data_IF_738452734849
#
_entry.id   IF_738452734849
#
_cell.length_a   1.000
_cell.length_b   1.000
_cell.length_c   1.000
_cell.angle_alpha   90.00
_cell.angle_beta   90.00
_cell.angle_gamma   90.00
#
_symmetry.space_group_name_H-M   'P 1'
#
loop_
_entity.id
_entity.type
_entity.pdbx_description
1 polymer ?
#
# COMPACT_ATOMS: atom_id res chain seq x y z
N UNK A 1 -33.40 0.56 -7.44
CA UNK A 1 -32.33 -0.08 -8.21
C UNK A 1 -30.99 0.26 -7.25
N UNK A 2 -29.75 -0.97 -7.12
CA UNK A 2 -29.20 -0.39 -5.95
C UNK A 2 -28.02 0.39 -7.10
N UNK A 3 -27.75 1.83 -6.04
CA UNK A 3 -27.21 2.76 -5.66
C UNK A 3 -25.96 2.44 -6.59
N UNK A 4 -24.50 2.52 -7.11
CA UNK A 4 -23.64 2.39 -7.99
C UNK A 4 -22.54 3.70 -7.60
N UNK A 5 -21.92 3.82 -7.54
CA UNK A 5 -20.66 4.51 -6.83
C UNK A 5 -19.68 4.30 -7.63
N UNK A 6 -19.15 5.14 -8.62
CA UNK A 6 -18.23 5.46 -9.31
C UNK A 6 -16.88 6.31 -8.83
N UNK A 7 -15.47 6.67 -8.86
CA UNK A 7 -15.25 7.23 -8.89
C UNK A 7 -13.69 7.88 -10.08
N UNK A 8 -13.59 8.99 -10.36
CA UNK A 8 -12.55 9.36 -11.03
C UNK A 8 -11.38 9.82 -10.68
N UNK A 9 -10.09 9.25 -10.35
CA UNK A 9 -8.64 9.93 -10.24
C UNK A 9 -8.54 11.02 -11.53
N UNK A 10 -8.52 12.08 -10.85
CA UNK A 10 -8.94 13.72 -11.22
C UNK A 10 -7.26 14.14 -11.89
N UNK A 11 -6.05 13.40 -11.69
CA UNK A 11 -4.45 13.37 -11.48
C UNK A 11 -4.08 12.03 -11.54
N UNK A 12 -2.39 11.75 -11.82
CA UNK A 12 -2.28 10.69 -11.79
C UNK A 12 -1.51 10.63 -10.57
N UNK A 13 -1.39 11.71 -9.31
CA UNK A 13 -1.38 11.16 -7.63
C UNK A 13 -1.98 10.17 -7.45
N UNK A 14 -3.47 10.83 -7.25
CA UNK A 14 -4.79 10.10 -7.30
C UNK A 14 -4.93 9.20 -7.46
N UNK A 15 -4.42 9.43 -9.04
CA UNK A 15 -4.51 7.83 -9.25
C UNK A 15 -3.68 6.71 -8.81
N UNK A 16 -2.57 6.66 -8.66
CA UNK A 16 -1.20 6.07 -7.52
C UNK A 16 -2.13 5.94 -6.48
N UNK A 17 -2.81 6.71 -5.87
CA UNK A 17 -3.39 6.63 -4.37
C UNK A 17 -4.14 5.32 -4.44
N UNK A 18 -5.36 5.81 -5.18
CA UNK A 18 -6.53 4.60 -5.75
C UNK A 18 -5.92 2.95 -6.08
N UNK A 19 -4.69 3.20 -6.38
CA UNK A 19 -3.84 1.78 -7.34
C UNK A 19 -3.68 1.09 -6.41
N UNK A 20 -2.84 1.60 -5.51
CA UNK A 20 -2.31 1.28 -3.87
C UNK A 20 -3.81 0.76 -3.28
N UNK A 21 -4.54 1.55 -2.86
CA UNK A 21 -5.62 1.46 -1.64
C UNK A 21 -6.43 0.36 -2.72
N UNK A 22 -6.70 0.15 -3.59
CA UNK A 22 -7.26 -1.59 -4.42
C UNK A 22 -6.04 -2.66 -4.18
N UNK A 23 -5.35 -2.36 -4.61
CA UNK A 23 -4.44 -3.49 -4.48
C UNK A 23 -3.98 -3.99 -2.81
N UNK A 24 -3.91 -3.00 -1.95
CA UNK A 24 -3.66 -3.57 -0.77
C UNK A 24 -5.08 -3.42 0.16
N UNK A 25 -6.33 -3.74 -0.36
CA UNK A 25 -7.47 -4.41 -0.40
C UNK A 25 -7.74 -6.19 -0.82
N UNK A 26 -7.17 -5.75 -1.77
CA UNK A 26 -6.78 -7.35 -2.35
C UNK A 26 -5.88 -8.31 -1.40
N UNK A 27 -5.19 -7.46 -0.93
CA UNK A 27 -3.62 -7.97 -0.31
C UNK A 27 -4.52 -8.45 0.91
N UNK A 28 -5.16 -7.18 2.11
CA UNK A 28 -5.70 -8.13 2.92
C UNK A 28 -6.54 -9.23 2.69
N UNK A 29 -7.81 -9.39 1.88
CA UNK A 29 -8.58 -10.09 1.45
C UNK A 29 -7.81 -11.83 1.15
N UNK A 30 -7.03 -11.31 0.44
CA UNK A 30 -5.75 -13.09 0.43
C UNK A 30 -4.96 -13.36 1.54
N UNK A 31 -4.85 -12.98 2.26
CA UNK A 31 -3.93 -13.24 3.58
C UNK A 31 -4.78 -13.76 4.46
N UNK A 32 -6.01 -13.89 4.40
CA UNK A 32 -6.69 -14.27 5.25
C UNK A 32 -7.02 -16.04 4.62
N UNK A 33 -6.40 -16.65 3.78
CA UNK A 33 -6.67 -17.79 3.32
C UNK A 33 -5.71 -18.46 3.07
N UNK A 34 -5.32 -19.71 3.34
CA UNK A 34 -3.98 -20.55 2.79
C UNK A 34 -3.96 -21.05 1.72
N UNK A 35 -5.24 -21.11 1.60
CA UNK A 35 -5.74 -21.73 -0.44
C UNK A 35 -4.11 -21.14 -0.66
N UNK A 36 -3.19 -22.29 -1.95
CA UNK A 36 -2.46 -22.13 -3.01
C UNK A 36 -2.63 -20.68 -3.35
N UNK A 37 -3.82 -20.80 -4.15
CA UNK A 37 -3.86 -19.66 -5.03
C UNK A 37 -4.44 -17.82 -4.21
N UNK A 38 -4.53 -18.16 -3.17
CA UNK A 38 -4.76 -16.81 -2.55
C UNK A 38 -3.26 -16.12 -1.96
N UNK A 39 -2.17 -17.31 -1.72
CA UNK A 39 -1.18 -17.46 -1.25
C UNK A 39 -0.37 -16.62 -2.58
N UNK A 40 -0.68 -17.51 -3.82
CA UNK A 40 0.10 -16.42 -4.97
C UNK A 40 -0.50 -15.36 -5.23
N UNK A 41 -1.93 -15.11 -4.99
CA UNK A 41 -2.69 -13.72 -5.58
C UNK A 41 -1.52 -12.96 -3.92
N UNK A 42 -1.54 -12.97 -2.90
CA UNK A 42 -0.68 -12.09 -1.77
C UNK A 42 0.43 -12.04 -3.02
N UNK A 43 1.19 -12.74 -2.85
CA UNK A 43 2.60 -12.52 -3.37
C UNK A 43 2.86 -11.76 -4.51
N UNK A 44 1.77 -11.60 -5.42
CA UNK A 44 1.57 -10.93 -7.03
C UNK A 44 1.07 -9.33 -6.52
N UNK A 45 0.12 -9.33 -5.75
CA UNK A 45 -0.04 -8.32 -4.93
C UNK A 45 0.76 -7.32 -4.42
N UNK A 46 1.71 -7.86 -3.73
CA UNK A 46 2.53 -7.29 -2.70
C UNK A 46 3.99 -7.28 -3.89
N UNK A 47 4.04 -7.65 -4.79
CA UNK A 47 5.04 -7.13 -5.97
C UNK A 47 4.46 -5.93 -6.88
N UNK A 48 3.33 -6.10 -7.05
CA UNK A 48 2.51 -4.83 -7.61
C UNK A 48 2.57 -3.56 -7.25
N UNK A 49 2.26 -3.58 -5.90
CA UNK A 49 2.45 -2.60 -4.69
C UNK A 49 3.70 -2.02 -5.24
N UNK A 50 4.91 -3.11 -4.37
CA UNK A 50 6.25 -2.36 -4.66
C UNK A 50 6.25 -1.80 -5.57
N UNK A 51 6.04 -2.51 -7.13
CA UNK A 51 6.27 -1.50 -8.49
C UNK A 51 5.56 -0.63 -8.78
N UNK A 52 4.68 -0.13 -7.59
CA UNK A 52 4.27 1.12 -8.12
C UNK A 52 5.19 1.99 -7.17
N UNK A 53 5.56 1.79 -6.08
CA UNK A 53 5.80 2.24 -5.05
C UNK A 53 7.41 2.89 -5.03
N UNK A 54 8.17 2.20 -5.98
CA UNK A 54 9.22 1.69 -6.30
C UNK A 54 10.03 3.19 -7.84
N UNK A 55 8.80 3.11 -8.06
CA UNK A 55 8.75 4.41 -9.44
C UNK A 55 8.04 6.02 -9.29
N UNK A 56 7.71 5.81 -8.15
CA UNK A 56 7.26 7.23 -7.80
C UNK A 56 7.30 7.90 -6.38
N UNK A 57 7.80 8.75 -5.59
CA UNK A 57 8.51 8.98 -3.99
C UNK A 57 6.72 9.11 -3.73
N UNK A 58 6.54 8.30 -3.52
CA UNK A 58 4.75 7.95 -2.64
C UNK A 58 5.02 8.86 -1.06
N UNK A 59 5.96 8.19 -0.54
CA UNK A 59 6.20 8.46 1.22
C UNK A 59 6.11 10.15 1.19
N UNK A 60 6.83 11.03 -0.11
CA UNK A 60 6.57 12.47 -0.15
C UNK A 60 5.56 12.81 -0.29
N UNK A 61 4.85 12.25 -0.99
CA UNK A 61 3.46 12.70 -1.72
C UNK A 61 2.64 12.36 -0.39
N UNK A 62 2.56 11.49 0.24
CA UNK A 62 2.08 11.19 1.88
C UNK A 62 2.07 12.12 2.72
N UNK A 63 3.06 12.17 3.16
CA UNK A 63 3.76 13.17 3.38
C UNK A 63 3.29 14.89 3.36
N UNK A 64 2.87 15.71 2.09
CA UNK A 64 2.49 16.67 1.91
C UNK A 64 1.08 16.50 2.29
N UNK A 65 0.49 15.67 2.13
CA UNK A 65 -0.81 15.81 2.28
C UNK A 65 -1.57 15.80 3.65
N UNK A 66 -0.67 15.24 4.73
CA UNK A 66 -0.91 14.43 5.97
C UNK A 66 -0.22 16.66 6.51
N UNK A 67 0.67 17.47 5.76
CA UNK A 67 0.80 18.33 6.26
C UNK A 67 -0.50 19.42 5.95
N UNK A 68 -0.78 19.15 4.85
CA UNK A 68 -2.01 19.93 4.30
C UNK A 68 -3.24 19.78 5.08
N UNK A 69 -3.19 18.32 5.04
CA UNK A 69 -4.56 18.18 6.50
C UNK A 69 -4.57 18.54 7.65
N UNK A 70 -3.57 18.70 8.55
CA UNK A 70 -3.22 18.62 9.55
C UNK A 70 -3.47 20.37 10.01
N UNK A 71 -2.42 21.07 8.69
CA UNK A 71 -3.00 22.57 8.88
C UNK A 71 -4.36 23.25 8.45
N UNK A 72 -5.18 22.46 7.84
CA UNK A 72 -6.88 22.76 7.37
C UNK A 72 -7.15 22.16 8.89
N UNK A 73 -6.96 21.25 9.36
CA UNK A 73 -7.76 20.81 10.81
C UNK A 73 -7.66 21.62 11.64
N UNK A 74 -6.36 22.19 12.42
CA UNK A 74 -5.50 23.67 12.54
C UNK A 74 -7.05 25.25 12.92
N UNK A 75 -7.36 25.39 11.54
CA UNK A 75 -8.03 26.21 10.81
C UNK A 75 -9.44 26.21 11.54
N UNK A 76 -9.84 24.85 11.38
CA UNK A 76 -11.13 24.49 11.60
C UNK A 76 -11.54 24.44 13.08
N UNK A 77 -10.51 24.13 14.17
CA UNK A 77 -10.16 24.22 15.82
C UNK A 77 -10.77 25.71 16.32
N UNK A 78 -10.54 26.63 15.24
CA UNK A 78 -10.47 28.51 15.71
C UNK A 78 -12.62 28.64 15.38
N UNK A 79 -13.05 27.97 14.66
CA UNK A 79 -14.31 27.78 14.40
C UNK A 79 -15.52 27.44 15.55
N UNK A 80 -16.61 28.66 15.86
CA UNK A 80 -17.64 28.00 17.17
C UNK A 80 -18.65 27.16 16.65
N UNK A 81 -18.64 26.69 14.85
CA UNK A 81 -19.09 25.93 14.80
C UNK A 81 -18.48 24.36 14.84
N UNK A 82 -17.82 24.09 15.13
CA UNK A 82 -16.42 22.86 15.32
C UNK A 82 -16.88 22.43 16.33
N UNK A 83 -16.74 21.21 16.79
CA UNK A 83 -17.10 20.22 17.81
C UNK A 83 -15.26 19.81 17.95
N UNK A 84 -14.44 20.89 19.02
CA UNK A 84 -13.24 20.96 19.10
C UNK A 84 -12.37 20.02 19.90
N UNK A 85 -13.10 18.77 20.38
CA UNK A 85 -12.57 17.92 21.04
C UNK A 85 -12.34 16.63 19.59
N UNK A 86 -13.43 16.46 18.72
CA UNK A 86 -13.08 15.76 17.32
C UNK A 86 -12.36 16.03 16.38
N UNK A 87 -11.97 17.27 16.40
CA UNK A 87 -11.00 17.95 15.47
C UNK A 87 -9.57 17.79 15.96
N UNK A 88 -10.03 18.08 17.66
CA UNK A 88 -8.34 17.61 18.59
C UNK A 88 -7.85 16.45 18.01
N UNK A 89 -8.76 15.41 18.35
CA UNK A 89 -8.30 13.63 17.86
C UNK A 89 -8.36 13.47 16.80
N UNK A 90 -8.54 14.17 15.68
CA UNK A 90 -8.08 14.05 14.68
C UNK A 90 -6.86 14.78 13.97
N UNK A 91 -6.92 15.31 14.59
CA UNK A 91 -5.34 16.18 14.60
C UNK A 91 -4.19 15.24 15.05
N UNK A 92 -4.55 14.82 16.09
CA UNK A 92 -3.56 14.03 16.73
C UNK A 92 -3.08 12.83 15.97
N UNK A 93 -3.93 12.22 15.64
CA UNK A 93 -4.00 11.01 14.78
C UNK A 93 -3.37 11.14 13.67
N UNK A 94 -3.49 12.53 12.55
CA UNK A 94 -2.45 12.73 11.44
C UNK A 94 -1.11 13.27 11.94
N UNK A 95 -0.84 13.78 12.93
CA UNK A 95 0.23 14.04 13.42
C UNK A 95 1.22 12.99 13.88
N UNK A 96 0.45 11.86 14.13
CA UNK A 96 0.90 10.30 14.69
C UNK A 96 1.13 9.79 13.29
N UNK A 97 0.06 9.95 12.75
CA UNK A 97 0.38 9.01 10.84
C UNK A 97 1.86 9.66 10.28
N UNK A 98 1.95 11.33 10.64
CA UNK A 98 2.94 11.72 9.48
C UNK A 98 4.35 11.55 10.66
N UNK A 99 4.42 11.22 11.60
CA UNK A 99 5.53 10.63 12.40
C UNK A 99 5.66 9.69 11.62
N UNK A 100 4.76 8.53 12.18
CA UNK A 100 5.17 6.97 11.41
C UNK A 100 5.85 6.94 10.11
N UNK A 101 5.00 7.78 9.37
CA UNK A 101 5.45 7.77 7.83
C UNK A 101 6.75 8.65 7.71
N UNK A 102 7.10 9.34 8.30
CA UNK A 102 8.61 10.41 8.51
C UNK A 102 9.36 9.35 8.92
N UNK A 103 9.61 8.23 10.14
CA UNK A 103 10.11 7.73 10.70
C UNK A 103 10.79 6.08 9.41
N UNK A 104 9.46 5.46 9.01
CA UNK A 104 10.02 4.80 7.95
C UNK A 104 11.51 5.13 6.81
N UNK A 105 11.42 6.35 6.81
CA UNK A 105 12.20 7.27 6.05
C UNK A 105 12.08 6.33 4.47
N UNK A 106 13.30 6.99 3.82
CA UNK A 106 13.20 7.14 1.88
C UNK A 106 13.33 5.62 1.73
N UNK A 107 14.46 5.02 2.67
CA UNK A 107 14.65 3.34 2.24
C UNK A 107 13.45 2.35 2.62
N UNK A 108 12.57 2.96 2.71
CA UNK A 108 11.29 1.68 2.97
C UNK A 108 10.90 0.62 2.66
N UNK A 109 11.30 0.42 1.00
CA UNK A 109 11.32 -0.42 0.25
C UNK A 109 12.89 -1.70 0.19
N UNK A 110 13.95 -1.22 0.95
CA UNK A 110 14.64 -1.67 0.70
C UNK A 110 15.34 -2.76 1.51
N UNK A 111 13.91 -3.11 2.63
CA UNK A 111 14.13 -3.90 3.59
C UNK A 111 13.44 -5.34 2.98
N UNK A 112 12.79 -5.37 2.12
CA UNK A 112 11.94 -6.19 1.02
C UNK A 112 12.63 -6.11 -0.24
N UNK A 113 13.16 -5.16 -0.64
CA UNK A 113 14.27 -5.47 -2.02
C UNK A 113 15.64 -6.39 -1.41
N UNK A 114 15.52 -6.29 -0.17
CA UNK A 114 16.97 -6.80 -0.11
C UNK A 114 17.03 -8.30 0.41
N UNK A 115 15.43 -8.29 0.49
CA UNK A 115 15.00 -10.35 0.51
C UNK A 115 15.13 -10.66 -1.22
N UNK A 116 16.87 -11.81 -0.83
CA UNK A 116 16.90 -12.83 -2.42
C UNK A 116 15.69 -13.20 -3.27
N UNK A 117 14.84 -13.85 -1.83
CA UNK A 117 13.36 -14.46 -2.68
C UNK A 117 12.22 -13.67 -3.57
N UNK A 118 12.42 -12.50 -2.55
CA UNK A 118 11.38 -11.05 -2.87
C UNK A 118 12.08 -11.10 -4.56
N UNK A 119 13.61 -10.78 -4.09
CA UNK A 119 14.36 -9.66 -5.72
C UNK A 119 13.95 -10.46 -6.69
N UNK A 120 14.24 -11.76 -6.64
CA UNK A 120 14.01 -13.11 -7.55
C UNK A 120 12.86 -13.21 -8.09
N UNK A 121 11.50 -12.66 -7.37
CA UNK A 121 10.12 -12.32 -7.97
C UNK A 121 9.48 -11.32 -8.65
N UNK A 122 10.96 -10.22 -8.23
CA UNK A 122 10.44 -8.96 -8.66
C UNK A 122 11.25 -8.77 -10.07
N UNK A 123 12.37 -9.66 -10.39
CA UNK A 123 12.95 -9.73 -11.66
C UNK A 123 11.83 -10.36 -12.86
N UNK A 124 11.37 -11.38 -12.56
CA UNK A 124 10.37 -12.39 -13.24
C UNK A 124 8.54 -11.74 -13.39
N UNK A 125 8.46 -10.80 -12.60
CA UNK A 125 7.38 -10.34 -12.62
C UNK A 125 6.98 -9.43 -13.77
N UNK A 126 7.70 -9.08 -14.46
CA UNK A 126 7.55 -7.88 -15.50
C UNK A 126 7.38 -9.10 -16.51
N UNK A 127 7.46 -10.62 -16.51
CA UNK A 127 7.07 -11.57 -17.82
C UNK A 127 5.84 -11.96 -17.42
N UNK A 128 4.63 -11.57 -18.65
CA UNK A 128 3.50 -12.44 -18.65
C UNK A 128 3.58 -13.94 -18.46
N UNK A 129 3.13 -14.56 -17.56
CA UNK A 129 3.32 -15.73 -17.25
C UNK A 129 4.72 -16.09 -16.02
N UNK A 130 5.51 -15.32 -15.80
CA UNK A 130 6.91 -15.66 -15.52
C UNK A 130 6.64 -16.21 -14.10
N UNK A 131 5.87 -16.34 -13.87
CA UNK A 131 5.56 -16.66 -12.00
C UNK A 131 5.08 -18.63 -12.44
N UNK A 132 4.37 -18.71 -13.38
CA UNK A 132 4.70 -20.09 -13.75
C UNK A 132 5.75 -21.15 -12.77
N UNK A 133 5.27 -22.15 -12.01
CA UNK A 133 5.85 -23.10 -11.48
C UNK A 133 7.68 -23.94 -11.87
N UNK A 134 6.98 -23.77 -12.80
CA UNK A 134 8.55 -24.42 -14.33
C UNK A 134 9.45 -23.74 -14.12
N UNK A 135 9.27 -21.99 -13.91
CA UNK A 135 10.57 -21.35 -14.06
C UNK A 135 10.79 -21.19 -12.71
N UNK A 136 10.33 -21.43 -11.74
CA UNK A 136 10.53 -20.79 -10.68
C UNK A 136 10.36 -21.87 -9.53
N UNK A 137 11.29 -22.95 -9.54
CA UNK A 137 11.41 -24.04 -8.20
C UNK A 137 11.13 -23.97 -7.28
N UNK A 138 11.84 -22.95 -7.04
CA UNK A 138 12.30 -22.32 -5.53
C UNK A 138 11.26 -21.78 -5.37
N UNK A 139 10.06 -20.95 -5.54
CA UNK A 139 8.63 -20.43 -5.62
C UNK A 139 7.87 -21.57 -5.39
N UNK A 140 7.82 -22.81 -6.37
CA UNK A 140 6.95 -23.64 -5.85
C UNK A 140 7.11 -24.52 -4.52
N UNK A 141 8.50 -24.66 -4.35
CA UNK A 141 9.18 -25.19 -3.10
C UNK A 141 8.49 -24.95 -1.69
N UNK A 142 8.56 -23.36 -2.33
CA UNK A 142 8.18 -22.53 -0.89
C UNK A 142 6.78 -22.40 -0.74
N UNK A 143 6.06 -22.93 -1.82
CA UNK A 143 4.58 -23.10 -1.58
C UNK A 143 4.00 -24.20 -1.32
N UNK A 144 4.66 -25.04 -1.69
CA UNK A 144 4.35 -26.89 -1.37
C UNK A 144 4.55 -27.06 -0.09
N UNK A 145 5.58 -26.32 0.70
CA UNK A 145 6.58 -26.41 2.42
C UNK A 145 5.38 -26.04 2.96
N UNK A 146 4.00 -25.53 2.64
CA UNK A 146 2.92 -24.97 3.71
C UNK A 146 3.61 -24.23 4.44
N UNK A 147 2.47 -22.96 5.66
CA UNK A 147 2.50 -22.20 6.39
C UNK A 147 3.85 -22.68 7.57
N UNK A 148 4.67 -22.09 8.24
CA UNK A 148 5.00 -22.90 9.57
C UNK A 148 5.05 -22.35 10.66
#
# INVERSE_FOLDING_TARGET
MPEHIYELPLNERLRTFMRVEFLYKRLKYTLDSEDTWAIRSSINTLLEIYSILSRTDVRREVLFDLDRYIFQMTKYQGSSMVNKERAKEINLQLEGLKNDVDQVGTGYLGQIRDIEFVSSLLHRHTLPGGRAEFDMPKYKFWLDSGPT
#
